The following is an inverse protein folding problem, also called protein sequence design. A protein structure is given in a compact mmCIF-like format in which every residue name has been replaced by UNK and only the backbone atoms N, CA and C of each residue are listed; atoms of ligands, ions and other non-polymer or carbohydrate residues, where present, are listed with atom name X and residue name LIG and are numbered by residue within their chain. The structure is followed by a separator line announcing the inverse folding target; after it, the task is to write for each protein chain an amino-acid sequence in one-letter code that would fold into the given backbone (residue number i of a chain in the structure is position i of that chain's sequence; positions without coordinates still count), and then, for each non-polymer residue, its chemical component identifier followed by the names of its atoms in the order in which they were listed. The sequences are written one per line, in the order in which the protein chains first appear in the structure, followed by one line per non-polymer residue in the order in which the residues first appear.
data_IF_208698006713
#
_entry.id   IF_208698006713
#
_cell.length_a   1.000
_cell.length_b   1.000
_cell.length_c   1.000
_cell.angle_alpha   90.00
_cell.angle_beta   90.00
_cell.angle_gamma   90.00
#
_symmetry.space_group_name_H-M   'P 1'
#
loop_
_entity.id
_entity.type
_entity.pdbx_description
1 polymer ?
#
# COMPACT_ATOMS: atom_id res chain seq x y z
N UNK A 1 -10.20 -2.27 -1.48
CA UNK A 1 -10.44 -0.72 -1.11
C UNK A 1 -9.45 -0.20 -1.53
N UNK A 2 -9.64 1.54 -1.68
CA UNK A 2 -8.86 2.10 -2.94
C UNK A 2 -8.68 2.83 -2.06
N UNK A 3 -7.74 4.19 -2.35
CA UNK A 3 -7.94 5.73 -2.01
C UNK A 3 -7.70 7.27 -2.48
N UNK A 4 -8.66 7.86 -2.49
CA UNK A 4 -8.47 8.93 -3.34
C UNK A 4 -7.80 9.95 -2.51
N UNK A 5 -7.44 10.92 -3.53
CA UNK A 5 -6.49 11.58 -3.29
C UNK A 5 -7.02 12.87 -3.64
N UNK A 6 -7.88 14.05 -3.14
CA UNK A 6 -8.68 15.29 -3.27
C UNK A 6 -7.59 16.62 -2.71
N UNK A 7 -7.59 17.10 -3.90
CA UNK A 7 -6.69 18.77 -3.60
C UNK A 7 -7.62 20.24 -4.25
N UNK A 8 -7.94 20.73 -4.02
CA UNK A 8 -9.04 21.74 -3.81
C UNK A 8 -7.64 22.97 -4.74
N UNK A 9 -7.94 23.65 -5.61
CA UNK A 9 -7.35 25.13 -5.73
C UNK A 9 -8.29 26.34 -6.38
N UNK A 10 -8.25 27.90 -6.33
CA UNK A 10 -9.08 28.66 -5.97
C UNK A 10 -8.74 28.60 -8.37
N UNK A 11 -7.72 28.96 -9.03
CA UNK A 11 -7.72 28.00 -10.40
C UNK A 11 -7.53 26.92 -11.16
N UNK A 12 -8.63 26.69 -12.26
CA UNK A 12 -8.48 25.35 -12.88
C UNK A 12 -7.01 25.15 -12.91
N UNK A 13 -6.65 23.80 -12.52
CA UNK A 13 -5.60 22.84 -12.72
C UNK A 13 -5.58 21.69 -13.05
N UNK A 14 -5.46 21.81 -14.80
CA UNK A 14 -5.25 19.97 -15.67
C UNK A 14 -4.00 19.47 -14.84
N UNK A 15 -4.16 17.76 -14.39
CA UNK A 15 -2.85 17.60 -14.32
C UNK A 15 -3.08 16.34 -15.09
N UNK A 16 -2.28 15.73 -15.73
CA UNK A 16 -2.32 15.07 -16.72
C UNK A 16 -2.37 13.29 -15.66
N UNK A 17 -3.59 12.41 -16.07
CA UNK A 17 -3.93 11.32 -15.00
C UNK A 17 -4.36 11.80 -14.51
N UNK A 18 -4.94 12.70 -13.99
CA UNK A 18 -5.45 12.95 -12.74
C UNK A 18 -7.00 13.49 -13.25
N UNK A 19 -8.21 13.32 -12.70
CA UNK A 19 -9.52 13.59 -12.61
C UNK A 19 -9.53 15.28 -12.18
N UNK A 20 -10.42 15.80 -13.09
CA UNK A 20 -10.70 17.59 -13.00
C UNK A 20 -10.30 18.04 -14.35
N UNK A 21 -9.77 19.47 -13.67
CA UNK A 21 -10.64 19.90 -12.48
C UNK A 21 -11.84 20.59 -12.53
N UNK A 22 -12.41 19.73 -11.60
CA UNK A 22 -13.97 20.19 -11.26
C UNK A 22 -14.19 20.88 -10.45
N UNK A 23 -15.41 22.13 -11.25
CA UNK A 23 -15.49 23.73 -10.36
C UNK A 23 -16.64 23.45 -9.44
N UNK A 24 -16.32 23.71 -8.19
CA UNK A 24 -17.58 23.57 -6.76
C UNK A 24 -17.98 22.56 -6.99
N UNK A 25 -17.29 21.39 -6.78
CA UNK A 25 -17.47 19.83 -6.58
C UNK A 25 -17.55 19.41 -5.53
N UNK A 26 -16.49 20.36 -4.57
CA UNK A 26 -16.37 19.50 -2.79
C UNK A 26 -16.23 21.26 -2.15
N UNK A 27 -16.30 22.28 -2.44
CA UNK A 27 -16.00 23.46 -2.55
C UNK A 27 -16.98 24.53 -2.88
N UNK A 28 -17.37 25.23 -2.55
CA UNK A 28 -18.21 26.41 -3.38
C UNK A 28 -16.94 27.63 -3.98
N UNK A 29 -17.48 28.15 -4.94
CA UNK A 29 -16.14 28.61 -5.42
C UNK A 29 -14.76 28.37 -5.93
N UNK A 30 -14.24 27.16 -5.59
CA UNK A 30 -12.70 26.21 -5.63
C UNK A 30 -13.22 25.00 -6.79
N UNK A 31 -11.92 24.65 -7.27
CA UNK A 31 -11.61 23.93 -8.07
C UNK A 31 -11.10 22.72 -7.31
N UNK A 32 -11.63 21.07 -7.61
CA UNK A 32 -11.38 19.75 -7.12
C UNK A 32 -10.41 19.37 -8.27
N UNK A 33 -9.27 18.50 -7.97
CA UNK A 33 -8.61 18.04 -8.97
C UNK A 33 -8.43 16.56 -8.01
N UNK A 34 -9.14 15.12 -8.52
CA UNK A 34 -9.24 13.72 -7.99
C UNK A 34 -8.03 12.63 -8.71
N UNK A 35 -7.22 12.48 -7.31
CA UNK A 35 -6.33 11.46 -7.90
C UNK A 35 -6.84 10.46 -7.60
N UNK A 36 -6.63 9.23 -7.47
CA UNK A 36 -6.00 7.81 -6.86
C UNK A 36 -5.34 6.57 -7.15
N UNK A 37 -5.47 5.90 -6.08
CA UNK A 37 -4.81 4.45 -6.33
C UNK A 37 -5.63 3.38 -6.25
N UNK A 38 -5.65 2.34 -7.46
CA UNK A 38 -6.75 1.39 -7.81
C UNK A 38 -6.77 0.21 -6.67
N UNK A 39 -5.82 0.18 -5.84
CA UNK A 39 -5.48 -0.98 -4.59
C UNK A 39 -4.58 -0.82 -3.69
N UNK A 40 -4.87 -0.36 -2.50
CA UNK A 40 -4.31 0.02 -1.47
C UNK A 40 -4.57 -1.05 -0.46
N UNK A 41 -5.22 -0.66 1.06
CA UNK A 41 -5.81 -1.87 1.64
C UNK A 41 -5.88 -2.91 1.07
N UNK A 42 -6.17 -3.09 -0.41
CA UNK A 42 -6.67 -4.38 -0.65
C UNK A 42 -5.38 -5.07 -1.68
N UNK A 43 -4.52 -4.33 -1.64
CA UNK A 43 -3.46 -4.34 -2.02
C UNK A 43 -2.60 -4.97 -0.75
N UNK A 44 -2.41 -4.47 0.23
CA UNK A 44 -2.22 -5.09 1.53
C UNK A 44 -2.54 -6.40 2.03
N UNK A 45 -3.96 -6.29 2.19
CA UNK A 45 -4.55 -7.67 2.32
C UNK A 45 -4.14 -9.00 1.27
N UNK A 46 -3.50 -8.52 0.06
CA UNK A 46 -3.50 -9.20 -0.85
C UNK A 46 -1.90 -10.26 -0.54
N UNK A 47 -1.27 -9.27 -0.43
CA UNK A 47 0.45 -9.46 -0.63
C UNK A 47 0.39 -10.11 0.92
N UNK A 48 -0.25 -10.32 2.52
CA UNK A 48 -0.01 -10.68 3.77
C UNK A 48 -0.59 -12.01 3.38
N UNK A 49 -2.23 -12.23 2.78
CA UNK A 49 -2.92 -13.13 2.46
C UNK A 49 -2.47 -13.69 1.69
N UNK A 50 -2.20 -13.81 0.32
CA UNK A 50 -1.55 -14.37 -0.40
C UNK A 50 0.11 -14.97 -0.05
N UNK A 51 0.60 -14.96 1.13
CA UNK A 51 1.97 -14.85 1.32
C UNK A 51 1.98 -16.46 1.81
N UNK A 52 2.81 -17.14 1.19
CA UNK A 52 3.20 -18.89 2.43
C UNK A 52 3.13 -19.18 3.51
N UNK A 53 3.90 -18.00 4.15
CA UNK A 53 3.63 -18.09 5.64
C UNK A 53 2.29 -17.47 6.52
N UNK A 54 1.06 -17.32 5.59
CA UNK A 54 -0.09 -16.86 6.19
C UNK A 54 -0.61 -17.48 7.24
N UNK A 55 -0.39 -18.48 7.15
CA UNK A 55 -1.47 -20.05 8.14
C UNK A 55 -0.24 -19.93 9.27
N UNK A 56 0.72 -19.81 8.96
CA UNK A 56 1.90 -19.30 10.64
C UNK A 56 1.26 -18.25 11.13
N UNK A 57 1.39 -17.06 10.45
CA UNK A 57 1.09 -15.87 11.15
C UNK A 57 -0.62 -15.83 11.80
N UNK A 58 -1.33 -16.44 10.61
CA UNK A 58 -2.72 -17.16 11.67
C UNK A 58 -3.08 -17.45 12.48
N UNK A 59 -2.04 -18.34 12.88
CA UNK A 59 -2.20 -19.04 14.19
C UNK A 59 -1.37 -18.30 15.39
N UNK A 60 -0.57 -17.81 14.99
CA UNK A 60 0.48 -16.91 16.34
C UNK A 60 -0.45 -15.95 16.64
N UNK A 61 -0.81 -15.15 15.72
CA UNK A 61 -1.93 -14.06 15.85
C UNK A 61 -3.08 -14.25 16.81
N UNK A 62 -3.86 -15.48 16.65
CA UNK A 62 -5.06 -16.37 17.28
C UNK A 62 -4.04 -16.58 18.56
N UNK A 63 -2.71 -17.35 18.84
CA UNK A 63 -2.19 -17.50 20.22
C UNK A 63 -2.19 -16.67 20.89
N UNK A 64 -1.81 -15.45 20.47
CA UNK A 64 -1.41 -14.48 21.10
C UNK A 64 -2.69 -13.67 21.64
N UNK A 65 -3.88 -13.69 20.86
CA UNK A 65 -5.45 -12.95 21.10
C UNK A 65 -4.99 -11.23 20.26
N UNK A 66 -4.51 -11.82 19.07
CA UNK A 66 -4.57 -10.53 18.10
C UNK A 66 -4.94 -10.67 16.81
N UNK A 67 -5.28 -9.40 15.96
CA UNK A 67 -4.86 -9.43 14.61
C UNK A 67 -3.86 -9.82 13.72
N UNK A 68 -4.00 -10.37 12.76
CA UNK A 68 -2.72 -10.56 11.98
C UNK A 68 -1.65 -9.17 11.36
N UNK A 69 -2.10 -7.90 11.53
CA UNK A 69 -1.75 -6.76 11.28
C UNK A 69 -1.47 -6.08 12.67
N UNK A 70 -1.34 -6.55 13.88
CA UNK A 70 -1.56 -6.43 15.32
C UNK A 70 -0.11 -7.08 15.51
N UNK A 71 0.39 -8.18 15.43
CA UNK A 71 0.86 -8.80 15.21
C UNK A 71 2.34 -8.93 14.48
N UNK A 72 1.79 -8.48 13.33
CA UNK A 72 3.02 -8.33 12.16
C UNK A 72 3.38 -6.66 12.92
N UNK A 73 2.85 -6.16 13.22
CA UNK A 73 3.47 -4.73 14.08
C UNK A 73 4.36 -4.86 15.04
N UNK A 74 4.06 -5.70 15.79
CA UNK A 74 4.64 -5.71 16.88
C UNK A 74 6.28 -6.69 16.22
N UNK A 75 5.40 -7.65 15.67
CA UNK A 75 6.83 -8.56 15.29
C UNK A 75 7.95 -7.71 14.44
N UNK A 76 7.41 -6.35 13.96
CA UNK A 76 8.29 -5.44 13.03
C UNK A 76 9.18 -4.60 14.27
N UNK A 77 8.55 -4.65 15.31
CA UNK A 77 9.25 -3.80 16.87
C UNK A 77 9.99 -4.08 16.66
N UNK A 78 10.43 -5.87 17.02
CA UNK A 78 11.17 -6.41 17.73
C UNK A 78 12.42 -6.42 16.58
N UNK A 79 11.93 -6.63 15.51
CA UNK A 79 13.08 -6.98 13.87
C UNK A 79 13.68 -5.83 13.55
N UNK A 80 13.03 -4.82 13.85
CA UNK A 80 14.01 -3.50 13.43
C UNK A 80 15.06 -3.35 14.40
N UNK A 81 14.85 -3.50 16.17
CA UNK A 81 16.08 -3.47 17.12
C UNK A 81 15.66 -2.11 17.20
N UNK A 82 16.86 -0.95 16.64
CA UNK A 82 17.50 0.31 16.80
C UNK A 82 17.39 1.14 15.76
N UNK A 83 17.07 0.23 14.33
CA UNK A 83 16.95 0.92 13.17
C UNK A 83 15.92 1.65 12.51
N UNK A 84 15.59 2.27 11.79
CA UNK A 84 14.60 3.06 11.02
C UNK A 84 13.77 1.87 10.88
N UNK A 85 12.60 2.01 10.70
CA UNK A 85 11.37 0.72 9.99
C UNK A 85 11.99 0.72 8.60
N UNK A 86 11.78 1.52 7.75
CA UNK A 86 12.30 1.63 6.52
C UNK A 86 13.96 1.10 6.01
N UNK A 87 14.64 1.02 6.77
CA UNK A 87 15.71 0.15 6.81
C UNK A 87 15.70 -1.19 6.60
N UNK A 88 14.49 -1.73 7.19
CA UNK A 88 14.24 -3.08 6.93
C UNK A 88 13.99 -3.65 5.18
N UNK A 89 13.85 -2.39 4.51
CA UNK A 89 12.83 -2.92 3.08
C UNK A 89 14.25 -2.40 1.86
N UNK A 90 15.31 -2.38 2.44
CA UNK A 90 16.25 -1.73 1.56
C UNK A 90 16.79 -2.50 0.43
N UNK A 91 16.30 -3.80 0.49
CA UNK A 91 16.76 -4.97 -0.56
C UNK A 91 15.16 -5.60 -0.97
N UNK A 92 14.12 -4.80 -0.29
CA UNK A 92 12.25 -5.19 -0.99
C UNK A 92 11.77 -3.99 -1.66
N UNK A 93 11.61 -4.26 -3.20
CA UNK A 93 11.04 -3.19 -3.56
C UNK A 93 9.37 -3.52 -4.05
N UNK A 94 8.65 -2.34 -3.94
CA UNK A 94 6.91 -3.25 -4.83
C UNK A 94 6.85 -2.18 -5.66
N UNK A 95 6.52 -2.56 -6.56
CA UNK A 95 5.54 -1.92 -7.88
C UNK A 95 4.15 -2.13 -7.63
N UNK A 96 3.54 -0.94 -6.92
CA UNK A 96 1.82 -1.45 -6.27
C UNK A 96 0.99 -1.44 -7.48
N UNK A 97 1.05 -1.25 -8.97
CA UNK A 97 -0.11 -1.43 -9.61
C UNK A 97 -0.30 -2.53 -9.81
N UNK A 98 -1.12 -3.58 -9.25
CA UNK A 98 -1.15 -4.82 -8.84
C UNK A 98 -2.80 -4.52 -10.11
N UNK A 99 -3.19 -3.40 -10.08
CA UNK A 99 -4.29 -3.00 -10.28
C UNK A 99 -4.91 -2.08 -11.33
N UNK A 100 -3.44 -1.91 -11.99
CA UNK A 100 -3.27 -0.77 -12.80
C UNK A 100 -3.00 0.56 -12.24
N UNK A 101 -2.82 1.64 -12.52
CA UNK A 101 -2.43 2.87 -12.27
C UNK A 101 -3.44 3.87 -12.58
N UNK A 102 -4.49 4.11 -11.55
CA UNK A 102 -5.62 5.11 -11.65
C UNK A 102 -4.62 6.97 -12.03
N UNK A 103 -3.58 6.59 -11.15
CA UNK A 103 -3.14 8.61 -11.05
C UNK A 103 -1.71 8.09 -10.26
N UNK A 104 -0.70 8.89 -10.83
CA UNK A 104 -0.67 9.93 -11.91
C UNK A 104 -0.90 9.14 -14.09
N UNK A 105 -0.51 8.19 -13.70
CA UNK A 105 0.14 7.10 -15.24
C UNK A 105 -1.31 6.56 -15.71
N UNK A 106 -2.54 6.91 -15.70
CA UNK A 106 -3.42 6.68 -15.76
C UNK A 106 -3.64 5.33 -17.12
N UNK A 107 -3.15 4.54 -16.42
CA UNK A 107 -3.02 3.13 -17.49
C UNK A 107 -3.50 2.11 -16.90
N UNK A 108 -4.44 1.37 -17.18
CA UNK A 108 -4.81 0.13 -16.67
C UNK A 108 -4.43 -0.89 -16.99
N UNK A 109 -3.09 -1.01 -17.48
CA UNK A 109 -2.88 -2.03 -18.49
C UNK A 109 -1.60 -2.56 -17.37
N UNK A 110 -0.92 -1.83 -17.25
CA UNK A 110 0.29 -1.89 -15.84
C UNK A 110 -0.02 -3.26 -14.77
N UNK A 111 0.47 -4.01 -14.19
CA UNK A 111 0.92 -4.74 -13.45
C UNK A 111 1.94 -4.22 -12.55
N UNK A 112 1.33 -4.98 -10.88
CA UNK A 112 2.13 -5.07 -9.94
C UNK A 112 3.76 -6.02 -9.81
N UNK A 113 4.86 -5.50 -9.38
CA UNK A 113 5.85 -6.22 -9.20
C UNK A 113 6.31 -6.47 -7.81
N UNK A 114 7.04 -7.43 -7.29
CA UNK A 114 7.64 -7.54 -5.82
C UNK A 114 9.26 -8.49 -6.16
N UNK A 115 10.12 -7.14 -5.67
CA UNK A 115 11.54 -7.93 -5.91
C UNK A 115 12.10 -7.76 -5.11
N UNK A 116 12.86 -9.19 -4.40
CA UNK A 116 13.41 -9.48 -3.24
C UNK A 116 14.46 -10.15 -3.40
N UNK A 117 15.27 -10.00 -2.16
CA UNK A 117 17.08 -10.72 -2.35
C UNK A 117 16.57 -12.04 -1.53
N UNK A 118 15.46 -11.84 -0.61
CA UNK A 118 15.59 -12.78 0.25
C UNK A 118 14.95 -14.28 -0.10
N UNK A 119 15.26 -15.28 -0.68
CA UNK A 119 14.86 -16.70 -0.64
C UNK A 119 14.09 -17.65 0.48
N UNK A 120 14.06 -16.69 1.61
CA UNK A 120 13.46 -17.70 2.34
C UNK A 120 11.92 -17.55 3.17
N UNK A 121 11.06 -18.20 2.89
CA UNK A 121 9.70 -18.32 3.22
C UNK A 121 9.52 -18.69 4.80
N UNK A 122 9.57 -17.51 5.48
CA UNK A 122 9.19 -17.51 6.78
C UNK A 122 8.27 -16.52 7.45
N UNK A 123 7.38 -16.17 8.38
CA UNK A 123 6.96 -15.31 9.27
C UNK A 123 7.74 -14.05 8.85
N UNK A 124 8.74 -13.82 9.08
CA UNK A 124 10.02 -12.99 9.37
C UNK A 124 9.79 -12.15 7.76
N UNK A 125 9.87 -12.83 6.53
CA UNK A 125 10.20 -12.51 5.33
C UNK A 125 8.53 -11.84 4.92
N UNK A 126 7.44 -12.57 5.22
CA UNK A 126 6.44 -11.41 5.29
C UNK A 126 6.07 -10.93 6.39
N UNK A 127 6.47 -9.96 7.27
CA UNK A 127 6.52 -9.13 8.30
C UNK A 127 7.39 -8.14 7.15
N UNK A 128 8.36 -8.52 6.41
CA UNK A 128 8.81 -7.54 5.50
C UNK A 128 8.49 -7.21 4.35
N UNK A 129 7.52 -7.99 3.73
CA UNK A 129 6.35 -7.93 2.58
C UNK A 129 5.28 -6.41 3.32
N UNK A 130 5.04 -6.86 4.49
CA UNK A 130 4.20 -5.81 4.75
C UNK A 130 4.41 -4.54 4.91
N UNK A 131 5.53 -4.40 5.24
CA UNK A 131 6.03 -2.62 5.25
C UNK A 131 5.63 -2.19 3.70
#
# INVERSE_FOLDING_TARGET
TTACHEAISNDPVFVPGVWGPYYSAMVPGLWLNEGGQSATGKLIDHIVQGHAAFPELQAKAKSSGQNVYAYLNNHLELIKKSLPVGSLTVDLHVWPDFHGNRSPLADLTLKGMVKNKYQKTYTHTLTICYL
#
